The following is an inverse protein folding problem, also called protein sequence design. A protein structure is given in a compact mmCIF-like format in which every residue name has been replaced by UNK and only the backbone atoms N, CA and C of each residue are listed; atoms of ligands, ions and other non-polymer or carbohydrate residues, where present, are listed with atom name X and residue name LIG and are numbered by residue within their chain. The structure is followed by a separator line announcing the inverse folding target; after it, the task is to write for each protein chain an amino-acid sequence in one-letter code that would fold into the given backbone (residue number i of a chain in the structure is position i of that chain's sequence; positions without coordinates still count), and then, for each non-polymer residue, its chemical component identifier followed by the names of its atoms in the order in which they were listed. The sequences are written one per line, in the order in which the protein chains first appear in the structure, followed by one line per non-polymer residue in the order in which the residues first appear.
data_IF_435601735538
#
_entry.id   IF_435601735538
#
_cell.length_a   1.000
_cell.length_b   1.000
_cell.length_c   1.000
_cell.angle_alpha   90.00
_cell.angle_beta   90.00
_cell.angle_gamma   90.00
#
_symmetry.space_group_name_H-M   'P 1'
#
loop_
_entity.id
_entity.type
_entity.pdbx_description
1 polymer ?
#
# COMPACT_ATOMS: atom_id res chain seq x y z
N UNK A 1 -16.33 20.63 -26.87
CA UNK A 1 -16.17 22.21 -27.21
C UNK A 1 -14.91 22.36 -26.10
N UNK A 2 -14.04 22.86 -26.45
CA UNK A 2 -12.74 23.68 -25.97
C UNK A 2 -13.35 25.06 -25.58
N UNK A 3 -12.51 24.94 -24.16
CA UNK A 3 -12.81 26.44 -24.04
C UNK A 3 -12.25 27.46 -24.85
N UNK A 4 -12.43 28.30 -25.79
CA UNK A 4 -11.97 29.27 -26.59
C UNK A 4 -12.25 30.42 -25.65
N UNK A 5 -10.77 31.61 -25.76
CA UNK A 5 -11.17 33.08 -25.56
C UNK A 5 -11.73 34.01 -26.37
N UNK A 6 -11.95 33.58 -27.90
CA UNK A 6 -12.90 33.78 -28.68
C UNK A 6 -14.07 33.74 -28.74
N UNK A 7 -15.57 34.80 -28.50
CA UNK A 7 -17.02 34.84 -28.43
C UNK A 7 -17.47 33.63 -29.60
N UNK A 8 -16.55 34.29 -30.82
CA UNK A 8 -17.09 33.29 -31.98
C UNK A 8 -15.70 32.09 -33.00
N UNK A 9 -16.02 31.22 -33.24
CA UNK A 9 -15.24 30.25 -33.95
C UNK A 9 -14.91 30.79 -35.17
N UNK A 10 -15.68 31.40 -35.94
CA UNK A 10 -15.65 31.92 -37.33
C UNK A 10 -16.49 33.19 -37.32
N UNK A 11 -15.71 34.59 -38.27
CA UNK A 11 -16.64 35.45 -38.51
C UNK A 11 -16.61 35.10 -39.95
N UNK A 12 -17.92 35.20 -40.62
CA UNK A 12 -17.92 35.48 -42.19
C UNK A 12 -17.88 36.54 -42.76
N UNK A 13 -16.85 37.34 -43.94
CA UNK A 13 -17.15 38.38 -44.60
C UNK A 13 -18.02 37.93 -45.78
N UNK A 14 -18.48 38.28 -46.39
CA UNK A 14 -19.47 38.28 -47.70
C UNK A 14 -19.44 39.81 -48.01
N UNK A 15 -20.18 40.84 -49.49
CA UNK A 15 -20.72 41.77 -50.01
C UNK A 15 -22.16 41.49 -49.51
N UNK A 16 -23.06 42.39 -49.59
CA UNK A 16 -24.53 42.74 -49.51
C UNK A 16 -24.92 41.46 -50.29
N UNK A 17 -24.75 41.36 -51.62
CA UNK A 17 -25.29 40.68 -52.84
C UNK A 17 -25.34 39.04 -52.35
N UNK A 18 -24.08 38.93 -51.96
CA UNK A 18 -23.48 37.65 -51.41
C UNK A 18 -24.44 36.98 -50.18
N UNK A 19 -25.67 37.68 -49.90
CA UNK A 19 -26.18 37.72 -48.60
C UNK A 19 -27.04 35.54 -48.74
N UNK A 20 -27.07 35.23 -49.93
CA UNK A 20 -27.77 33.53 -49.93
C UNK A 20 -26.42 32.63 -49.42
N UNK A 21 -25.88 33.03 -50.08
CA UNK A 21 -24.68 31.80 -50.22
C UNK A 21 -23.65 32.05 -48.16
N UNK A 22 -23.76 33.67 -48.03
CA UNK A 22 -23.22 33.66 -46.37
C UNK A 22 -24.17 33.14 -45.55
N UNK A 23 -25.32 32.78 -46.05
CA UNK A 23 -26.72 32.67 -44.85
C UNK A 23 -26.46 30.95 -44.60
N UNK A 24 -26.15 30.47 -45.80
CA UNK A 24 -26.12 29.02 -46.46
C UNK A 24 -24.98 28.47 -45.58
N UNK A 25 -23.89 29.03 -45.37
CA UNK A 25 -22.70 28.52 -45.13
C UNK A 25 -22.78 28.41 -43.60
N UNK A 26 -23.59 29.97 -42.99
CA UNK A 26 -23.82 30.13 -41.61
C UNK A 26 -24.48 28.96 -41.10
N UNK A 27 -25.36 28.77 -41.41
CA UNK A 27 -26.36 27.86 -41.00
C UNK A 27 -25.90 26.16 -40.95
N UNK A 28 -24.86 26.07 -42.22
CA UNK A 28 -24.10 24.63 -42.12
C UNK A 28 -22.99 24.51 -41.19
N UNK A 29 -22.75 25.52 -41.17
CA UNK A 29 -21.05 25.67 -40.01
C UNK A 29 -21.87 26.01 -38.58
N UNK A 30 -23.40 26.50 -37.93
CA UNK A 30 -24.08 26.43 -36.88
C UNK A 30 -24.33 24.77 -36.71
N UNK A 31 -24.84 24.16 -37.92
CA UNK A 31 -25.14 22.71 -37.28
C UNK A 31 -24.12 22.38 -37.77
N UNK A 32 -22.92 22.16 -37.83
CA UNK A 32 -21.72 21.53 -37.50
C UNK A 32 -20.93 21.91 -36.27
N UNK A 33 -21.91 22.82 -35.19
CA UNK A 33 -21.48 23.27 -34.05
C UNK A 33 -20.36 24.57 -34.00
N UNK A 34 -20.46 25.22 -34.78
CA UNK A 34 -19.40 26.22 -34.67
C UNK A 34 -19.95 27.45 -33.99
N UNK A 35 -19.57 28.19 -33.56
CA UNK A 35 -20.26 29.83 -32.84
C UNK A 35 -19.57 30.81 -33.90
N UNK A 36 -20.90 31.11 -34.95
CA UNK A 36 -20.83 31.97 -36.45
C UNK A 36 -20.92 33.15 -36.01
N UNK A 37 -20.13 34.36 -36.44
CA UNK A 37 -20.49 35.80 -36.00
C UNK A 37 -20.93 35.90 -37.68
N UNK A 38 -22.40 36.46 -37.85
CA UNK A 38 -22.81 36.99 -39.43
C UNK A 38 -23.72 38.31 -38.86
N UNK A 39 -23.15 39.17 -39.71
CA UNK A 39 -23.73 40.45 -40.21
C UNK A 39 -25.47 40.90 -40.22
N UNK A 40 -26.08 39.77 -40.75
CA UNK A 40 -27.29 39.80 -40.65
C UNK A 40 -28.23 39.57 -39.92
N UNK A 41 -27.75 39.21 -38.75
CA UNK A 41 -27.98 38.68 -37.51
C UNK A 41 -28.27 39.78 -36.21
N UNK A 42 -27.57 40.68 -36.03
CA UNK A 42 -27.07 41.36 -34.90
C UNK A 42 -27.19 42.93 -34.87
N UNK A 43 -26.81 43.72 -36.21
CA UNK A 43 -27.35 45.05 -36.45
C UNK A 43 -28.53 45.60 -36.22
N UNK A 44 -28.60 46.73 -35.36
CA UNK A 44 -29.86 47.68 -35.19
C UNK A 44 -29.70 48.71 -36.05
N UNK A 45 -30.84 49.79 -36.44
CA UNK A 45 -30.82 50.97 -36.83
C UNK A 45 -29.88 51.85 -36.22
N UNK A 46 -29.05 52.81 -36.61
CA UNK A 46 -28.21 53.65 -35.82
C UNK A 46 -26.62 52.96 -35.75
N UNK A 47 -26.80 52.00 -35.80
CA UNK A 47 -25.36 50.79 -35.79
C UNK A 47 -24.48 51.61 -36.59
N UNK A 48 -23.29 51.65 -36.71
CA UNK A 48 -22.45 51.80 -37.73
C UNK A 48 -21.33 50.00 -37.97
N UNK A 49 -21.90 49.70 -39.16
CA UNK A 49 -21.76 48.28 -39.97
C UNK A 49 -20.19 48.30 -39.46
N UNK A 50 -19.42 49.42 -40.03
CA UNK A 50 -17.70 48.92 -39.95
C UNK A 50 -17.36 49.04 -38.70
N UNK A 51 -17.76 50.10 -37.56
CA UNK A 51 -17.20 49.59 -35.99
C UNK A 51 -17.60 47.77 -35.47
N UNK A 52 -19.25 47.71 -36.05
CA UNK A 52 -19.21 46.25 -35.28
C UNK A 52 -18.58 44.93 -35.83
N UNK A 53 -18.40 44.97 -37.21
CA UNK A 53 -17.45 44.17 -37.83
C UNK A 53 -16.40 43.96 -37.34
N UNK A 54 -15.78 45.55 -37.56
CA UNK A 54 -14.18 45.30 -36.56
C UNK A 54 -14.04 44.65 -34.90
N UNK A 55 -15.01 45.36 -33.93
CA UNK A 55 -15.02 44.48 -32.64
C UNK A 55 -15.63 43.02 -33.06
N UNK A 56 -16.31 42.58 -33.76
CA UNK A 56 -17.01 41.08 -33.63
C UNK A 56 -15.49 40.17 -34.52
N UNK A 57 -14.66 40.72 -35.63
CA UNK A 57 -13.38 40.02 -36.37
C UNK A 57 -12.52 39.70 -35.28
N UNK A 58 -12.06 40.72 -34.12
CA UNK A 58 -11.37 40.56 -32.88
C UNK A 58 -12.00 39.59 -31.59
N UNK A 59 -13.08 39.38 -31.92
CA UNK A 59 -13.52 38.54 -31.20
C UNK A 59 -13.91 36.97 -31.71
N UNK A 60 -13.57 36.95 -33.13
CA UNK A 60 -13.63 35.87 -33.85
C UNK A 60 -11.91 34.83 -33.98
N UNK A 61 -12.33 34.10 -33.48
CA UNK A 61 -11.20 33.26 -33.73
C UNK A 61 -10.50 33.15 -35.10
N UNK A 62 -11.42 32.79 -36.59
CA UNK A 62 -10.96 32.70 -37.82
C UNK A 62 -11.81 33.55 -38.39
N UNK A 63 -11.59 34.19 -39.80
CA UNK A 63 -12.49 35.30 -40.13
C UNK A 63 -12.73 34.09 -41.94
N UNK A 64 -13.64 33.57 -42.03
CA UNK A 64 -13.73 33.35 -43.80
C UNK A 64 -13.98 34.46 -44.96
N UNK A 65 -13.32 34.49 -45.54
CA UNK A 65 -14.00 35.53 -46.69
C UNK A 65 -14.43 35.20 -48.05
N UNK A 66 -15.53 35.14 -48.09
CA UNK A 66 -16.32 34.84 -49.51
C UNK A 66 -16.27 35.67 -50.52
N UNK A 67 -15.60 35.00 -51.30
CA UNK A 67 -14.91 36.10 -52.65
C UNK A 67 -15.16 36.15 -53.87
N UNK A 68 -15.96 37.08 -54.11
CA UNK A 68 -16.85 37.20 -55.26
C UNK A 68 -16.62 38.15 -56.14
N UNK A 69 -17.03 38.26 -57.38
CA UNK A 69 -16.50 39.77 -58.15
C UNK A 69 -17.23 40.80 -58.00
N UNK A 70 -18.46 40.66 -56.82
CA UNK A 70 -18.93 42.09 -56.14
C UNK A 70 -18.02 42.09 -54.81
N UNK A 71 -17.93 41.56 -54.23
CA UNK A 71 -16.99 41.41 -52.92
C UNK A 71 -15.24 42.11 -53.52
N UNK A 72 -14.61 41.94 -55.00
CA UNK A 72 -13.55 42.57 -55.02
C UNK A 72 -13.68 44.35 -55.58
N UNK A 73 -15.20 44.32 -56.16
CA UNK A 73 -15.40 45.63 -56.77
C UNK A 73 -15.26 46.76 -55.30
N UNK A 74 -15.80 46.29 -54.33
CA UNK A 74 -15.96 46.76 -53.61
C UNK A 74 -14.61 47.71 -52.73
N UNK A 75 -14.50 48.91 -52.35
CA UNK A 75 -13.18 49.34 -51.90
C UNK A 75 -13.29 49.30 -50.27
N UNK A 76 -14.23 49.06 -49.70
CA UNK A 76 -14.64 48.92 -48.11
C UNK A 76 -14.22 47.44 -47.83
N UNK A 77 -14.02 46.23 -48.55
CA UNK A 77 -13.38 45.41 -47.92
C UNK A 77 -11.93 44.21 -47.89
N UNK A 78 -10.96 45.69 -48.14
CA UNK A 78 -9.64 45.60 -48.46
C UNK A 78 -9.02 46.14 -46.48
N UNK A 79 -9.91 47.26 -45.90
CA UNK A 79 -9.33 47.31 -44.44
C UNK A 79 -9.59 46.59 -43.50
N UNK A 80 -10.20 45.50 -43.99
CA UNK A 80 -11.10 44.50 -42.51
C UNK A 80 -9.86 43.32 -42.92
N UNK A 81 -9.47 43.32 -44.62
CA UNK A 81 -8.63 42.34 -44.67
C UNK A 81 -7.54 42.39 -44.79
N UNK A 82 -7.06 43.81 -44.29
CA UNK A 82 -5.42 43.93 -44.05
C UNK A 82 -5.44 44.37 -42.33
N UNK A 83 -6.48 44.41 -41.42
CA UNK A 83 -6.81 43.95 -40.41
C UNK A 83 -6.41 42.43 -39.49
N UNK A 84 -7.09 41.63 -40.87
CA UNK A 84 -7.06 39.88 -40.35
C UNK A 84 -5.45 39.75 -40.47
N UNK A 85 -4.86 40.16 -41.77
CA UNK A 85 -3.41 39.86 -42.51
C UNK A 85 -2.56 40.43 -40.79
N UNK A 86 -2.84 41.76 -40.75
CA UNK A 86 -1.65 42.32 -39.77
C UNK A 86 -1.42 40.84 -38.38
N UNK A 87 -3.33 40.78 -37.73
CA UNK A 87 -3.16 39.72 -36.61
C UNK A 87 -2.47 38.25 -37.63
N UNK A 88 -2.22 37.70 -38.52
CA UNK A 88 -1.54 36.45 -39.16
C UNK A 88 -0.20 37.02 -38.82
N UNK A 89 0.40 38.19 -39.51
CA UNK A 89 1.63 38.33 -39.18
C UNK A 89 2.30 38.73 -37.84
N UNK A 90 1.27 39.12 -37.11
CA UNK A 90 2.02 39.69 -35.44
C UNK A 90 1.86 38.26 -34.56
N UNK A 91 0.61 37.03 -34.86
CA UNK A 91 0.52 36.21 -33.70
C UNK A 91 1.24 35.09 -34.79
N UNK A 92 1.61 35.42 -35.93
CA UNK A 92 2.08 34.01 -36.74
C UNK A 92 1.10 32.67 -36.66
N UNK A 93 -0.48 32.89 -36.64
CA UNK A 93 -1.11 32.18 -36.59
C UNK A 93 -2.14 32.66 -38.20
N UNK A 94 -2.21 31.22 -38.98
CA UNK A 94 -3.35 31.62 -39.87
C UNK A 94 -4.76 31.68 -39.44
N UNK A 95 -5.46 32.80 -39.88
CA UNK A 95 -6.34 33.38 -39.16
C UNK A 95 -7.81 33.78 -40.57
N UNK A 96 -7.34 33.92 -41.43
CA UNK A 96 -8.10 34.09 -43.04
C UNK A 96 -8.73 32.79 -43.54
N UNK A 97 -9.27 32.27 -44.09
CA UNK A 97 -9.86 31.25 -44.45
C UNK A 97 -10.98 31.89 -45.68
N UNK A 98 -9.84 31.60 -47.28
CA UNK A 98 -10.33 32.40 -48.40
C UNK A 98 -11.73 31.65 -48.70
N UNK A 99 -12.73 31.90 -49.33
CA UNK A 99 -13.59 30.94 -50.34
C UNK A 99 -13.71 31.92 -51.44
N UNK A 100 -13.57 30.75 -52.35
CA UNK A 100 -13.86 31.45 -53.96
C UNK A 100 -14.67 31.28 -54.15
N UNK A 101 -15.84 32.26 -55.22
CA UNK A 101 -16.97 32.07 -55.74
C UNK A 101 -17.46 32.78 -57.26
N UNK A 102 -17.47 32.53 -58.11
CA UNK A 102 -17.61 32.60 -59.37
C UNK A 102 -16.60 33.95 -59.79
N UNK A 103 -15.45 33.58 -59.01
CA UNK A 103 -13.96 34.45 -59.76
C UNK A 103 -12.37 33.34 -59.79
N UNK A 104 -11.77 34.23 -60.55
CA UNK A 104 -10.79 33.40 -60.91
C UNK A 104 -9.20 33.75 -60.07
N UNK A 105 -8.31 33.38 -59.59
CA UNK A 105 -7.28 33.59 -58.83
C UNK A 105 -6.44 34.57 -59.47
N UNK A 106 -6.71 34.91 -61.21
CA UNK A 106 -6.47 35.37 -61.94
C UNK A 106 -6.60 37.33 -61.82
N UNK A 107 -8.05 36.52 -61.81
CA UNK A 107 -8.98 38.34 -61.23
C UNK A 107 -8.29 38.95 -59.57
N UNK A 108 -8.04 37.86 -58.74
CA UNK A 108 -7.76 37.90 -57.31
C UNK A 108 -6.46 38.42 -57.32
N UNK A 109 -5.07 38.26 -58.24
CA UNK A 109 -4.13 38.63 -58.24
C UNK A 109 -3.81 39.78 -58.92
N UNK A 110 -4.78 40.58 -59.43
CA UNK A 110 -4.83 42.25 -59.81
C UNK A 110 -5.58 42.88 -59.11
N UNK A 111 -6.43 42.45 -57.77
CA UNK A 111 -6.49 43.23 -56.81
C UNK A 111 -5.67 43.05 -55.96
N UNK A 112 -5.44 41.94 -55.03
CA UNK A 112 -4.55 41.99 -53.90
C UNK A 112 -3.65 40.45 -54.47
N UNK A 113 -2.36 40.47 -54.30
CA UNK A 113 -1.90 39.66 -54.85
C UNK A 113 -0.99 38.67 -53.39
N UNK A 114 -1.55 39.31 -51.99
CA UNK A 114 -1.24 38.40 -50.85
C UNK A 114 -2.64 37.37 -50.73
N UNK A 115 -4.02 38.39 -50.72
CA UNK A 115 -4.73 37.38 -51.00
C UNK A 115 -4.63 36.18 -52.12
N UNK A 116 -4.24 36.43 -52.74
CA UNK A 116 -4.36 35.19 -54.14
C UNK A 116 -2.94 34.04 -53.94
N UNK A 117 -2.37 34.51 -53.26
CA UNK A 117 -1.41 33.72 -52.77
C UNK A 117 -1.61 32.94 -51.45
N UNK A 118 -2.70 33.10 -50.88
CA UNK A 118 -3.15 31.88 -49.86
C UNK A 118 -4.32 30.76 -50.84
N UNK A 119 -4.31 29.62 -49.95
CA UNK A 119 -4.86 28.74 -50.49
C UNK A 119 -6.08 29.00 -50.37
N UNK A 120 -7.18 28.69 -51.37
CA UNK A 120 -8.56 28.90 -51.30
C UNK A 120 -9.81 27.63 -51.47
N UNK A 121 -9.94 27.64 -51.12
CA UNK A 121 -11.28 26.78 -51.02
C UNK A 121 -12.64 27.11 -52.01
N UNK A 122 -12.73 26.60 -53.03
CA UNK A 122 -13.92 26.83 -54.29
C UNK A 122 -14.94 26.28 -53.65
N UNK A 123 -16.11 27.34 -53.70
CA UNK A 123 -17.78 26.90 -53.55
C UNK A 123 -18.40 26.35 -54.78
N UNK A 124 -17.47 26.10 -56.10
CA UNK A 124 -17.80 25.30 -57.40
C UNK A 124 -18.05 24.00 -56.68
N UNK A 125 -17.13 23.03 -55.91
CA UNK A 125 -17.16 22.19 -55.42
C UNK A 125 -18.58 21.79 -54.60
N UNK A 126 -18.85 22.53 -54.21
CA UNK A 126 -20.21 22.55 -53.50
C UNK A 126 -20.53 22.54 -52.11
N UNK A 127 -21.21 23.23 -51.36
CA UNK A 127 -21.15 24.13 -49.99
C UNK A 127 -20.74 22.55 -48.87
N UNK A 128 -21.33 21.19 -48.89
CA UNK A 128 -20.92 20.60 -48.15
C UNK A 128 -19.05 20.67 -48.23
N UNK A 129 -18.75 20.18 -49.57
CA UNK A 129 -16.91 20.23 -49.47
C UNK A 129 -16.74 21.77 -48.59
N UNK A 130 -17.08 23.24 -49.16
CA UNK A 130 -17.06 24.29 -48.40
C UNK A 130 -16.66 23.73 -46.81
N UNK A 131 -18.00 23.39 -46.45
CA UNK A 131 -17.85 23.24 -44.63
C UNK A 131 -17.15 22.11 -44.42
N UNK A 132 -16.98 21.21 -44.45
CA UNK A 132 -16.30 20.37 -44.41
C UNK A 132 -14.71 20.57 -44.40
N UNK A 133 -14.28 21.06 -45.43
CA UNK A 133 -12.82 21.46 -45.72
C UNK A 133 -12.70 22.60 -44.20
N UNK A 134 -13.53 23.80 -44.28
CA UNK A 134 -13.51 24.68 -42.65
C UNK A 134 -13.48 24.29 -41.57
N UNK A 135 -14.25 22.67 -41.41
CA UNK A 135 -14.19 22.12 -40.42
C UNK A 135 -12.73 21.40 -39.59
N UNK A 136 -12.10 20.85 -41.15
CA UNK A 136 -11.19 20.31 -40.85
C UNK A 136 -10.05 21.43 -39.76
N UNK A 137 -9.56 22.50 -41.01
CA UNK A 137 -8.78 23.40 -40.78
C UNK A 137 -8.90 23.43 -38.78
N UNK A 138 -9.94 23.97 -38.78
CA UNK A 138 -10.68 24.67 -37.63
C UNK A 138 -10.57 23.74 -36.15
N UNK A 139 -10.24 22.19 -36.35
CA UNK A 139 -10.82 21.25 -35.89
C UNK A 139 -9.45 20.65 -35.27
N UNK A 140 -8.35 20.17 -36.31
CA UNK A 140 -7.03 19.77 -36.22
C UNK A 140 -6.18 20.89 -35.43
N UNK A 141 -6.28 22.03 -35.57
CA UNK A 141 -5.62 23.26 -34.79
C UNK A 141 -5.93 23.39 -33.31
N UNK A 142 -7.43 23.47 -33.24
CA UNK A 142 -7.15 22.88 -31.52
C UNK A 142 -6.97 21.94 -30.87
N UNK A 143 -6.85 20.48 -31.07
CA UNK A 143 -6.28 19.86 -30.87
C UNK A 143 -4.63 19.89 -30.75
N UNK A 144 -4.10 20.04 -31.49
CA UNK A 144 -2.47 20.59 -31.64
C UNK A 144 -2.24 21.88 -30.53
N UNK A 145 -2.99 22.80 -30.16
CA UNK A 145 -2.81 23.76 -29.32
C UNK A 145 -2.88 23.54 -28.11
N UNK A 146 -4.21 22.35 -27.98
CA UNK A 146 -4.34 21.46 -26.62
C UNK A 146 -3.24 21.00 -25.88
N UNK A 147 -2.78 19.87 -26.98
CA UNK A 147 -1.78 19.10 -26.69
C UNK A 147 -0.04 19.75 -26.01
N UNK A 148 0.31 20.83 -26.73
CA UNK A 148 1.09 22.14 -26.47
C UNK A 148 1.00 22.41 -25.36
N UNK A 149 -0.41 23.03 -24.88
CA UNK A 149 -0.60 23.84 -23.81
C UNK A 149 0.06 22.44 -22.46
N UNK A 150 -0.78 21.47 -22.31
CA UNK A 150 -0.90 20.57 -21.75
C UNK A 150 0.37 19.45 -21.33
N UNK A 151 1.29 20.07 -22.13
CA UNK A 151 2.58 18.98 -22.48
C UNK A 151 3.12 18.72 -21.10
N UNK A 152 3.19 19.84 -20.05
CA UNK A 152 4.11 19.06 -19.32
C UNK A 152 3.06 18.15 -17.89
N UNK A 153 1.85 18.31 -18.23
CA UNK A 153 1.24 17.47 -17.60
C UNK A 153 0.85 16.23 -17.78
N UNK A 154 1.02 15.72 -19.55
CA UNK A 154 0.83 14.81 -20.31
C UNK A 154 2.11 14.10 -19.46
N UNK A 155 3.01 14.34 -19.62
CA UNK A 155 4.49 13.99 -18.79
C UNK A 155 4.28 13.57 -17.88
N UNK A 156 3.92 14.14 -16.77
CA UNK A 156 3.96 14.07 -15.59
C UNK A 156 2.84 12.71 -15.11
N UNK A 157 1.62 13.27 -15.54
CA UNK A 157 0.89 11.51 -15.66
C UNK A 157 1.31 10.21 -16.23
N UNK A 158 2.68 10.66 -17.57
CA UNK A 158 3.23 9.62 -17.82
C UNK A 158 4.43 9.15 -17.01
N UNK A 159 4.70 9.85 -16.56
CA UNK A 159 5.83 9.04 -15.14
C UNK A 159 5.28 8.72 -14.10
N UNK A 160 4.30 9.64 -13.55
CA UNK A 160 3.42 8.91 -12.35
C UNK A 160 2.60 7.65 -12.88
N UNK A 161 2.54 7.08 -13.87
CA UNK A 161 1.77 5.89 -14.21
C UNK A 161 2.87 4.86 -14.04
N UNK A 162 4.36 5.18 -14.79
CA UNK A 162 5.65 4.13 -14.51
C UNK A 162 5.65 4.26 -13.30
N UNK A 163 5.77 5.24 -12.39
CA UNK A 163 6.18 5.23 -11.12
C UNK A 163 5.43 4.16 -9.96
N UNK A 164 3.32 4.05 -10.26
CA UNK A 164 2.96 3.50 -9.91
C UNK A 164 2.90 1.75 -9.91
N UNK A 165 3.30 1.78 -11.32
CA UNK A 165 3.45 0.06 -11.66
C UNK A 165 4.69 -0.50 -11.24
N UNK A 166 5.67 0.73 -11.49
CA UNK A 166 7.10 -0.03 -10.55
C UNK A 166 6.83 -0.42 -9.00
N UNK A 167 5.90 0.65 -8.58
CA UNK A 167 5.62 0.59 -6.94
C UNK A 167 4.92 -0.90 -6.53
N UNK A 168 4.04 -1.14 -7.70
CA UNK A 168 3.24 -2.40 -8.24
C UNK A 168 4.08 -3.62 -8.23
N UNK A 169 5.18 -3.44 -8.64
CA UNK A 169 6.01 -4.86 -8.77
C UNK A 169 7.05 -4.89 -7.87
N UNK A 170 7.42 -3.65 -6.98
CA UNK A 170 8.44 -3.84 -5.80
C UNK A 170 7.73 -4.35 -4.63
N UNK A 171 6.28 -3.71 -4.51
CA UNK A 171 5.38 -4.05 -3.32
C UNK A 171 5.44 -6.10 -3.34
N UNK A 172 5.16 -6.51 -4.88
CA UNK A 172 4.65 -7.51 -4.98
C UNK A 172 6.09 -8.88 -4.74
N UNK A 173 7.34 -8.33 -4.36
CA UNK A 173 8.74 -8.90 -4.01
C UNK A 173 8.25 -8.84 -2.44
N UNK A 174 7.83 -8.29 -2.06
CA UNK A 174 7.93 -8.52 -0.34
C UNK A 174 6.68 -9.45 -0.03
N UNK A 175 7.40 -10.57 0.50
CA UNK A 175 6.70 -11.61 0.79
C UNK A 175 5.72 -11.54 1.87
N UNK A 176 4.25 -11.55 1.73
CA UNK A 176 3.13 -11.13 2.40
C UNK A 176 3.07 -12.35 3.64
N UNK A 177 3.09 -11.77 4.86
CA UNK A 177 3.48 -12.36 6.42
C UNK A 177 2.79 -13.64 6.57
N UNK A 178 2.80 -14.89 7.02
CA UNK A 178 2.25 -15.80 7.41
C UNK A 178 0.72 -15.45 7.82
N UNK A 179 0.20 -16.16 7.78
CA UNK A 179 -1.67 -15.88 8.46
C UNK A 179 -1.82 -15.92 9.84
N UNK A 180 -2.81 -15.04 10.40
CA UNK A 180 -2.93 -15.08 12.02
C UNK A 180 -3.51 -16.53 12.58
N UNK A 181 -4.24 -17.34 11.53
CA UNK A 181 -4.74 -18.52 12.11
C UNK A 181 -3.71 -19.74 12.43
N UNK A 182 -2.61 -19.62 10.93
CA UNK A 182 -1.23 -20.12 10.68
C UNK A 182 -0.27 -20.01 12.53
N UNK A 183 -0.38 -18.91 12.67
CA UNK A 183 0.50 -18.21 13.58
C UNK A 183 -0.02 -18.75 14.95
N UNK A 184 -1.42 -18.27 15.19
CA UNK A 184 -2.38 -19.16 16.32
C UNK A 184 -2.39 -20.64 16.51
N UNK A 185 -2.98 -21.42 15.30
CA UNK A 185 -2.53 -22.96 15.42
C UNK A 185 -1.16 -23.34 15.72
N UNK A 186 -0.36 -22.95 15.48
CA UNK A 186 1.00 -23.29 15.46
C UNK A 186 1.37 -23.30 17.38
N UNK A 187 1.12 -21.70 18.25
CA UNK A 187 1.38 -21.42 19.49
C UNK A 187 0.47 -22.40 20.21
N UNK A 188 -0.98 -23.09 19.56
CA UNK A 188 -2.02 -23.48 20.15
C UNK A 188 -1.49 -25.24 20.13
N UNK A 189 -0.42 -25.56 19.35
CA UNK A 189 -0.11 -26.54 18.89
C UNK A 189 0.85 -27.24 20.10
N UNK A 190 1.90 -26.41 20.00
CA UNK A 190 3.21 -26.45 21.02
C UNK A 190 2.74 -26.28 22.03
N UNK A 191 1.66 -25.34 22.74
CA UNK A 191 1.29 -25.29 23.99
C UNK A 191 0.42 -26.61 24.59
N UNK A 192 0.00 -27.15 23.96
CA UNK A 192 -0.75 -28.47 23.34
C UNK A 192 0.02 -30.14 23.89
N UNK A 193 0.99 -29.54 22.41
CA UNK A 193 1.90 -30.78 22.38
C UNK A 193 2.59 -31.25 24.10
N UNK A 194 3.34 -29.76 24.61
CA UNK A 194 4.03 -29.87 25.87
C UNK A 194 3.19 -30.11 27.05
N UNK A 195 1.93 -29.13 27.26
CA UNK A 195 1.11 -29.66 28.55
C UNK A 195 0.76 -31.33 28.13
N UNK A 196 0.52 -31.87 27.28
CA UNK A 196 -0.13 -33.21 27.25
C UNK A 196 1.34 -34.10 27.59
N UNK A 197 2.64 -33.76 27.35
CA UNK A 197 3.27 -34.77 27.24
C UNK A 197 4.41 -34.32 28.71
N UNK A 198 3.41 -32.72 29.57
CA UNK A 198 4.22 -33.13 31.07
C UNK A 198 3.18 -33.75 32.00
N UNK A 199 2.07 -33.64 31.78
CA UNK A 199 1.00 -34.07 32.27
C UNK A 199 1.09 -35.64 32.28
N UNK A 200 1.30 -36.50 30.93
CA UNK A 200 2.09 -37.81 30.96
C UNK A 200 2.70 -38.16 31.62
N UNK A 201 4.07 -37.27 31.66
CA UNK A 201 5.07 -37.60 32.44
C UNK A 201 5.21 -37.81 34.22
N UNK A 202 4.31 -36.39 34.49
CA UNK A 202 3.61 -36.90 35.89
C UNK A 202 2.67 -37.74 36.06
N UNK A 203 1.99 -38.24 35.75
CA UNK A 203 1.29 -38.93 36.01
C UNK A 203 1.66 -40.25 36.07
N UNK A 204 2.81 -40.73 35.15
CA UNK A 204 3.99 -41.74 35.17
C UNK A 204 5.05 -41.79 37.00
N UNK A 205 5.48 -40.38 37.02
CA UNK A 205 6.25 -39.93 38.12
C UNK A 205 5.53 -40.68 39.06
N UNK A 206 4.00 -39.89 39.46
CA UNK A 206 2.89 -40.71 40.44
C UNK A 206 2.62 -41.93 40.98
N UNK A 207 2.92 -42.76 39.62
CA UNK A 207 2.70 -44.27 40.09
C UNK A 207 3.83 -44.67 40.19
N UNK A 208 4.94 -44.49 39.39
CA UNK A 208 6.47 -45.05 39.79
C UNK A 208 7.02 -44.92 40.74
N UNK A 209 6.63 -43.46 41.77
CA UNK A 209 7.74 -42.97 42.84
C UNK A 209 6.30 -43.33 44.20
N UNK A 210 4.74 -43.98 43.83
CA UNK A 210 4.15 -44.58 44.76
C UNK A 210 3.93 -42.61 45.43
N UNK A 211 3.41 -41.30 44.84
CA UNK A 211 3.70 -40.00 45.68
C UNK A 211 2.08 -40.07 45.67
N UNK A 212 1.96 -39.21 47.38
CA UNK A 212 0.42 -38.76 47.37
C UNK A 212 0.42 -37.21 47.35
N UNK A 213 -0.63 -36.60 47.76
CA UNK A 213 -1.08 -34.87 47.35
C UNK A 213 -1.01 -34.92 48.97
N UNK A 214 0.00 -33.59 49.09
CA UNK A 214 0.19 -33.50 50.85
C UNK A 214 0.03 -31.33 50.02
N UNK A 215 0.03 -31.10 51.45
CA UNK A 215 0.15 -29.51 51.51
C UNK A 215 1.24 -29.10 51.63
N UNK A 216 1.56 -27.75 51.52
CA UNK A 216 2.92 -27.18 51.30
C UNK A 216 3.91 -27.03 52.60
N UNK A 217 3.18 -27.22 53.75
CA UNK A 217 3.91 -27.47 54.95
C UNK A 217 4.42 -28.51 55.11
N UNK A 218 3.89 -30.02 54.71
CA UNK A 218 4.67 -31.59 55.15
C UNK A 218 6.19 -31.14 54.45
N UNK A 219 5.85 -30.59 52.81
CA UNK A 219 7.02 -30.64 52.36
C UNK A 219 8.26 -29.56 52.68
N UNK A 220 7.90 -28.36 53.97
CA UNK A 220 8.37 -27.60 54.08
C UNK A 220 9.09 -27.86 55.87
N UNK A 221 8.76 -29.10 56.44
CA UNK A 221 9.31 -30.22 57.49
C UNK A 221 10.38 -30.87 56.97
N UNK A 222 10.28 -31.62 55.73
CA UNK A 222 11.27 -32.35 54.85
C UNK A 222 12.33 -31.36 54.59
N UNK A 223 11.70 -30.11 54.12
CA UNK A 223 13.05 -28.85 53.44
C UNK A 223 14.18 -28.79 54.84
N UNK A 224 13.36 -28.38 55.90
CA UNK A 224 13.97 -27.81 56.83
C UNK A 224 14.92 -28.85 57.58
N UNK A 225 14.50 -29.97 57.82
CA UNK A 225 15.85 -31.41 57.72
C UNK A 225 16.40 -31.37 57.51
N UNK A 226 16.25 -31.28 55.67
CA UNK A 226 17.63 -31.40 54.48
C UNK A 226 18.33 -29.98 55.09
N UNK A 227 17.87 -29.18 55.12
CA UNK A 227 18.62 -27.52 55.33
C UNK A 227 19.91 -27.86 56.60
N UNK A 228 19.20 -28.47 57.52
CA UNK A 228 19.45 -28.49 58.69
C UNK A 228 20.36 -29.73 58.95
N UNK A 229 20.35 -30.62 58.15
CA UNK A 229 21.33 -32.04 57.78
C UNK A 229 23.28 -31.34 57.92
N UNK A 230 23.84 -31.72 58.31
CA UNK A 230 25.10 -31.09 58.76
C UNK A 230 26.18 -31.58 57.35
N UNK A 231 26.24 -31.53 56.60
CA UNK A 231 27.02 -32.24 55.08
C UNK A 231 27.63 -30.72 54.55
N UNK A 232 28.60 -31.04 53.40
CA UNK A 232 28.74 -30.16 52.28
C UNK A 232 27.38 -29.97 51.51
N UNK A 233 26.86 -29.30 51.05
CA UNK A 233 25.92 -29.22 49.81
C UNK A 233 26.38 -28.95 48.05
N UNK A 234 25.61 -30.03 47.26
CA UNK A 234 25.77 -29.59 45.91
C UNK A 234 24.40 -28.93 45.24
N UNK A 235 23.88 -27.79 44.68
CA UNK A 235 22.46 -27.79 44.25
C UNK A 235 22.45 -28.07 42.65
N UNK A 236 21.95 -28.38 42.02
CA UNK A 236 21.78 -29.06 40.49
C UNK A 236 20.54 -28.15 40.11
N UNK A 237 20.71 -27.41 38.92
CA UNK A 237 19.29 -26.67 38.54
C UNK A 237 19.08 -27.54 36.84
N UNK A 238 18.20 -27.91 36.67
CA UNK A 238 17.79 -27.90 35.25
C UNK A 238 16.35 -27.59 34.86
N UNK A 239 16.50 -27.29 33.67
CA UNK A 239 14.80 -26.36 33.33
C UNK A 239 15.29 -27.64 31.40
N UNK A 240 13.69 -27.65 31.72
CA UNK A 240 13.10 -28.77 29.85
C UNK A 240 11.56 -27.66 29.33
N UNK A 241 12.19 -26.56 28.41
CA UNK A 241 11.03 -26.50 27.50
C UNK A 241 10.09 -27.54 26.62
N UNK A 242 10.40 -28.84 26.55
CA UNK A 242 10.28 -29.92 25.77
C UNK A 242 10.78 -29.88 23.76
N UNK A 243 11.69 -29.13 24.25
CA UNK A 243 12.97 -29.31 22.94
C UNK A 243 14.24 -29.25 23.17
N UNK A 244 14.85 -28.85 24.48
CA UNK A 244 16.01 -28.61 24.91
C UNK A 244 16.33 -28.97 26.61
N UNK A 245 16.80 -29.39 26.80
CA UNK A 245 17.63 -29.20 28.42
C UNK A 245 18.51 -28.65 29.05
N UNK A 246 18.35 -27.37 29.26
CA UNK A 246 19.56 -26.50 30.25
C UNK A 246 19.91 -26.80 31.57
N UNK A 247 21.01 -26.86 31.24
CA UNK A 247 21.44 -27.34 32.82
C UNK A 247 22.78 -26.16 33.73
N UNK A 248 22.54 -26.52 34.81
CA UNK A 248 23.42 -25.06 35.66
C UNK A 248 23.05 -24.35 36.27
N UNK A 249 22.82 -24.25 37.48
CA UNK A 249 22.10 -22.24 37.89
C UNK A 249 22.31 -21.17 37.29
N UNK A 250 23.45 -21.10 36.80
CA UNK A 250 24.22 -19.42 35.89
C UNK A 250 23.48 -19.88 34.39
N UNK A 251 22.49 -21.04 33.51
CA UNK A 251 21.72 -21.28 33.21
C UNK A 251 20.46 -21.08 33.11
N UNK A 252 20.36 -21.83 33.93
CA UNK A 252 19.01 -22.07 34.32
C UNK A 252 18.16 -20.67 34.57
N UNK A 253 18.57 -19.97 35.94
CA UNK A 253 18.31 -18.72 36.26
C UNK A 253 17.85 -17.75 35.11
N UNK A 254 18.80 -17.39 34.10
CA UNK A 254 18.35 -16.38 33.01
C UNK A 254 17.64 -16.75 32.07
N UNK A 255 17.53 -17.84 32.10
CA UNK A 255 16.05 -18.56 31.34
C UNK A 255 14.79 -18.73 30.89
N UNK A 256 14.77 -18.74 32.67
CA UNK A 256 13.65 -18.92 32.98
C UNK A 256 13.26 -17.00 34.06
N UNK A 257 14.10 -16.25 33.88
CA UNK A 257 14.26 -15.12 33.95
C UNK A 257 13.73 -14.82 35.35
N UNK A 258 13.92 -16.34 36.89
CA UNK A 258 14.08 -16.55 37.69
C UNK A 258 15.35 -16.16 38.86
N UNK A 259 15.51 -15.55 39.65
CA UNK A 259 16.32 -16.05 41.29
C UNK A 259 16.29 -17.59 41.64
N UNK A 260 16.99 -18.48 41.05
CA UNK A 260 17.14 -19.55 41.70
C UNK A 260 17.60 -19.72 43.41
N UNK A 261 18.17 -18.73 43.90
CA UNK A 261 18.32 -18.98 45.61
C UNK A 261 17.14 -18.42 46.10
N UNK A 262 16.01 -17.76 45.55
CA UNK A 262 14.81 -17.66 46.35
C UNK A 262 13.70 -18.29 46.03
N UNK A 263 14.06 -19.29 44.89
CA UNK A 263 13.38 -20.62 44.50
C UNK A 263 13.12 -21.36 45.34
N UNK A 264 12.11 -21.72 46.59
CA UNK A 264 11.98 -22.81 47.34
C UNK A 264 10.92 -23.41 47.46
N UNK A 265 10.47 -23.95 48.55
CA UNK A 265 9.32 -24.87 48.91
C UNK A 265 8.62 -23.80 50.03
N UNK A 266 9.10 -22.71 50.07
CA UNK A 266 8.63 -21.55 50.67
C UNK A 266 7.47 -20.04 49.56
N UNK A 267 7.84 -20.67 48.38
CA UNK A 267 7.45 -19.83 47.36
C UNK A 267 6.50 -20.41 46.42
N UNK A 268 6.76 -21.81 47.03
CA UNK A 268 6.78 -23.13 45.75
C UNK A 268 7.11 -23.19 44.55
N UNK A 269 8.32 -22.72 44.47
CA UNK A 269 9.34 -22.52 43.54
C UNK A 269 9.05 -21.71 42.33
N UNK A 270 7.77 -20.25 42.76
CA UNK A 270 7.56 -19.59 41.91
C UNK A 270 6.00 -19.70 41.27
N UNK A 271 5.50 -21.39 41.30
CA UNK A 271 4.20 -21.64 40.87
C UNK A 271 3.48 -20.80 41.46
N UNK A 272 2.71 -19.85 40.90
CA UNK A 272 0.88 -19.38 41.99
C UNK A 272 0.19 -20.51 42.04
N UNK A 273 -0.53 -21.62 41.72
CA UNK A 273 -1.58 -22.25 42.08
C UNK A 273 -0.89 -24.05 42.13
N UNK A 274 -0.41 -24.38 42.60
CA UNK A 274 0.51 -25.84 42.41
C UNK A 274 -0.08 -26.94 42.87
N UNK A 275 -0.50 -27.89 42.41
CA UNK A 275 -0.58 -28.94 43.33
C UNK A 275 0.68 -30.00 43.86
N UNK A 276 0.54 -30.44 44.99
CA UNK A 276 2.02 -30.53 45.53
C UNK A 276 2.16 -31.95 45.60
N UNK A 277 2.65 -33.09 45.58
CA UNK A 277 2.66 -34.45 45.92
C UNK A 277 4.15 -34.91 46.59
N UNK A 278 4.43 -35.76 47.42
CA UNK A 278 5.49 -36.74 48.26
C UNK A 278 5.54 -37.52 47.34
N UNK A 279 6.68 -38.07 47.11
CA UNK A 279 6.98 -39.72 46.80
C UNK A 279 7.21 -40.13 47.79
N UNK A 280 7.26 -41.35 48.07
CA UNK A 280 7.44 -42.49 49.37
C UNK A 280 8.83 -42.44 49.32
N UNK A 281 9.88 -42.21 50.43
CA UNK A 281 11.30 -42.03 50.66
C UNK A 281 11.80 -43.32 50.03
N UNK A 282 12.75 -43.34 49.38
CA UNK A 282 13.50 -44.13 48.72
C UNK A 282 15.12 -44.14 49.46
N UNK A 283 15.68 -45.44 50.24
CA UNK A 283 16.80 -45.62 50.38
C UNK A 283 17.84 -46.31 50.10
N UNK A 284 18.71 -46.06 49.75
CA UNK A 284 19.84 -47.41 49.14
C UNK A 284 21.27 -47.48 50.10
N UNK A 285 21.83 -48.47 49.59
CA UNK A 285 22.70 -48.22 51.04
C UNK A 285 23.89 -46.91 51.28
N UNK A 286 24.02 -46.00 50.09
CA UNK A 286 24.83 -44.79 50.20
C UNK A 286 23.99 -43.94 50.39
N UNK A 287 22.51 -43.31 50.03
CA UNK A 287 21.64 -42.33 50.10
C UNK A 287 20.23 -42.37 50.09
N UNK A 288 19.79 -41.60 50.83
CA UNK A 288 18.27 -41.52 51.27
C UNK A 288 17.38 -40.11 50.29
N UNK A 289 16.58 -40.39 49.66
CA UNK A 289 16.03 -39.78 48.64
C UNK A 289 14.37 -39.40 49.02
N UNK A 290 14.14 -37.94 49.29
CA UNK A 290 13.01 -37.41 49.52
C UNK A 290 12.52 -36.52 47.76
N UNK A 291 11.73 -37.16 47.26
CA UNK A 291 11.01 -36.40 45.68
C UNK A 291 9.62 -35.60 46.29
N UNK A 292 9.93 -34.71 45.94
CA UNK A 292 8.46 -33.58 45.93
C UNK A 292 8.52 -33.66 44.23
N UNK A 293 6.90 -33.72 44.19
CA UNK A 293 6.37 -32.77 42.33
C UNK A 293 5.61 -31.98 42.68
N UNK A 294 5.53 -30.71 41.87
CA UNK A 294 4.76 -29.71 41.59
C UNK A 294 3.91 -29.61 40.17
N UNK A 295 2.59 -29.21 40.33
CA UNK A 295 2.18 -29.06 38.69
C UNK A 295 1.32 -27.65 39.08
N UNK A 296 1.65 -26.76 38.18
CA UNK A 296 0.60 -25.62 38.08
C UNK A 296 -0.80 -26.23 37.80
N UNK A 297 -1.64 -25.57 38.72
CA UNK A 297 -3.03 -25.64 37.89
C UNK A 297 -3.72 -24.46 37.35
N UNK A 298 -2.97 -23.61 37.24
CA UNK A 298 -3.72 -22.81 36.63
C UNK A 298 -2.98 -22.52 34.96
N UNK A 299 -4.23 -22.66 33.84
CA UNK A 299 -3.49 -22.65 32.53
C UNK A 299 -2.42 -21.72 32.03
N UNK A 300 -1.42 -22.03 31.42
CA UNK A 300 -0.84 -21.40 30.63
C UNK A 300 -1.06 -20.11 29.60
N UNK A 301 -1.02 -19.47 29.60
CA UNK A 301 -1.15 -18.29 28.62
C UNK A 301 -0.23 -17.49 27.89
N UNK A 302 -0.74 -16.93 26.73
CA UNK A 302 0.39 -16.33 25.97
C UNK A 302 -0.04 -15.22 25.27
N UNK A 303 1.15 -14.20 25.32
CA UNK A 303 0.98 -13.15 24.23
C UNK A 303 1.79 -13.06 22.76
N UNK A 304 1.62 -12.43 21.41
CA UNK A 304 2.06 -12.13 20.84
C UNK A 304 3.14 -10.70 20.88
N UNK A 305 3.88 -10.91 21.63
CA UNK A 305 5.04 -9.59 21.83
C UNK A 305 5.45 -8.59 20.50
N UNK A 306 5.76 -9.02 19.54
CA UNK A 306 6.25 -8.69 18.18
C UNK A 306 6.41 -9.30 17.31
N UNK A 307 7.07 -9.14 15.99
CA UNK A 307 6.89 -9.81 15.08
C UNK A 307 8.21 -9.17 14.08
N UNK A 308 8.90 -9.63 12.99
CA UNK A 308 10.27 -9.21 12.87
C UNK A 308 10.22 -9.91 11.20
N UNK A 309 10.54 -9.33 10.46
CA UNK A 309 10.68 -10.02 9.11
C UNK A 309 12.42 -9.87 8.79
N UNK A 310 12.70 -11.35 8.66
CA UNK A 310 14.54 -10.99 8.47
C UNK A 310 15.07 -11.41 7.06
N UNK A 311 15.74 -10.81 6.93
CA UNK A 311 16.61 -10.47 5.66
C UNK A 311 16.88 -11.61 4.33
N UNK A 312 16.63 -12.99 5.16
CA UNK A 312 16.66 -14.26 4.84
C UNK A 312 15.60 -14.47 4.31
N UNK A 313 14.30 -13.61 4.70
CA UNK A 313 12.79 -13.53 4.52
C UNK A 313 12.09 -14.18 5.05
N UNK A 314 12.70 -15.15 6.83
CA UNK A 314 11.95 -15.57 7.63
C UNK A 314 11.32 -14.39 8.26
N UNK A 315 9.75 -15.10 8.91
CA UNK A 315 9.07 -14.31 9.67
C UNK A 315 9.06 -14.62 10.51
N UNK A 316 9.49 -14.16 11.94
CA UNK A 316 9.60 -14.12 13.21
C UNK A 316 8.40 -13.98 14.18
N UNK A 317 7.75 -14.82 15.37
CA UNK A 317 7.02 -14.09 15.89
C UNK A 317 7.48 -15.00 17.32
N UNK A 318 7.23 -13.19 18.19
CA UNK A 318 7.78 -13.37 19.25
C UNK A 318 6.47 -13.50 20.40
N UNK A 319 6.33 -14.57 21.17
CA UNK A 319 5.22 -14.98 21.98
C UNK A 319 6.11 -15.09 23.82
N UNK A 320 5.45 -14.04 24.32
CA UNK A 320 5.52 -14.46 25.88
C UNK A 320 4.55 -15.03 26.61
N UNK A 321 5.06 -16.08 27.75
CA UNK A 321 4.21 -16.82 28.52
C UNK A 321 4.06 -16.67 29.88
N UNK A 322 2.67 -16.19 29.96
CA UNK A 322 2.64 -16.39 31.54
C UNK A 322 2.22 -17.39 32.06
N UNK A 323 2.43 -17.92 33.58
CA UNK A 323 2.10 -18.91 33.97
C UNK A 323 2.82 -20.47 33.40
N UNK A 324 4.20 -19.95 32.36
CA UNK A 324 4.93 -20.29 31.73
C UNK A 324 5.59 -22.27 32.38
N UNK A 325 6.10 -22.32 33.60
CA UNK A 325 5.90 -23.44 34.52
C UNK A 325 5.35 -24.08 34.71
N UNK A 326 4.97 -24.93 34.40
CA UNK A 326 3.74 -26.09 34.44
C UNK A 326 3.82 -27.81 35.65
N UNK A 327 5.44 -27.57 35.30
CA UNK A 327 5.93 -29.38 36.45
C UNK A 327 7.01 -28.42 37.29
N UNK A 328 7.47 -28.85 38.31
CA UNK A 328 8.81 -28.99 39.03
C UNK A 328 8.75 -30.09 40.06
N UNK A 329 10.33 -30.69 40.08
CA UNK A 329 10.56 -31.68 41.05
C UNK A 329 11.82 -31.80 41.55
N UNK A 330 11.57 -32.09 42.56
CA UNK A 330 12.57 -31.30 43.44
C UNK A 330 13.21 -32.96 44.42
N UNK A 331 14.60 -33.26 44.25
CA UNK A 331 14.78 -34.36 44.85
C UNK A 331 15.95 -34.05 45.52
N UNK A 332 16.24 -34.36 47.08
CA UNK A 332 16.70 -34.37 48.09
C UNK A 332 17.45 -35.50 48.51
N UNK A 333 18.64 -35.40 47.85
CA UNK A 333 19.61 -36.65 48.28
C UNK A 333 20.17 -36.58 49.84
N UNK A 334 20.02 -36.81 50.75
CA UNK A 334 20.60 -37.72 52.00
C UNK A 334 21.56 -38.61 52.04
N UNK A 335 23.03 -37.60 52.08
CA UNK A 335 24.27 -39.15 52.11
C UNK A 335 24.00 -39.66 53.73
N UNK A 336 24.40 -40.90 53.50
CA UNK A 336 24.16 -41.69 54.74
C UNK A 336 25.71 -41.80 55.40
N UNK A 337 26.44 -41.18 54.47
CA UNK A 337 27.94 -41.16 55.16
C UNK A 337 28.27 -39.51 55.02
N UNK A 338 28.23 -38.75 56.61
CA UNK A 338 28.43 -38.00 56.40
C UNK A 338 29.40 -36.88 55.78
N UNK A 339 31.00 -37.85 55.42
CA UNK A 339 31.58 -37.17 54.52
C UNK A 339 31.18 -36.69 53.10
N UNK A 340 30.42 -37.88 52.64
CA UNK A 340 29.62 -37.37 51.39
C UNK A 340 28.37 -35.94 51.03
N UNK A 341 28.38 -35.13 50.32
CA UNK A 341 27.58 -33.81 50.05
C UNK A 341 26.18 -34.39 50.17
N UNK A 342 25.39 -33.71 50.66
CA UNK A 342 23.63 -33.21 50.70
C UNK A 342 23.62 -33.40 49.14
N UNK A 343 22.57 -33.65 48.49
CA UNK A 343 22.38 -32.72 47.02
C UNK A 343 21.02 -32.12 47.06
N UNK A 344 20.73 -31.12 46.16
CA UNK A 344 19.18 -30.91 45.93
C UNK A 344 19.40 -30.80 44.12
N UNK A 345 18.29 -31.65 44.02
CA UNK A 345 18.00 -31.27 42.40
C UNK A 345 16.70 -30.62 42.16
N UNK A 346 16.42 -29.76 41.50
CA UNK A 346 15.43 -29.05 40.78
C UNK A 346 15.21 -29.01 39.21
N UNK A 347 14.17 -29.68 39.07
CA UNK A 347 14.02 -29.72 37.87
C UNK A 347 13.12 -29.24 37.25
N UNK A 348 13.09 -28.04 36.58
CA UNK A 348 11.76 -27.19 35.80
C UNK A 348 11.45 -27.50 34.58
N UNK A 349 9.97 -27.49 34.28
CA UNK A 349 9.61 -28.10 33.27
C UNK A 349 8.44 -27.49 32.89
N UNK A 350 8.38 -26.60 31.68
CA UNK A 350 7.44 -25.52 31.23
C UNK A 350 8.04 -24.88 29.50
N UNK A 351 7.17 -23.27 29.29
CA UNK A 351 7.27 -22.77 28.27
C UNK A 351 8.61 -22.15 28.87
N UNK A 352 9.49 -21.25 28.21
CA UNK A 352 10.44 -20.16 28.21
C UNK A 352 9.72 -18.91 28.30
N UNK A 353 9.91 -17.68 29.20
CA UNK A 353 9.16 -16.78 29.37
C UNK A 353 8.99 -16.07 28.04
N UNK A 354 9.82 -16.22 27.40
CA UNK A 354 9.77 -15.15 25.67
C UNK A 354 10.36 -17.39 24.74
N UNK A 355 9.59 -16.91 23.53
CA UNK A 355 9.83 -17.97 22.68
C UNK A 355 9.61 -17.54 21.44
N UNK A 356 10.52 -17.79 20.72
CA UNK A 356 10.51 -16.90 18.96
C UNK A 356 9.97 -17.94 18.23
N UNK A 357 9.04 -17.76 17.33
CA UNK A 357 8.23 -18.92 16.25
C UNK A 357 9.12 -18.11 14.85
N UNK A 358 9.60 -19.05 14.44
CA UNK A 358 9.99 -18.46 12.80
C UNK A 358 9.31 -19.61 11.60
N UNK A 359 9.06 -18.68 10.62
CA UNK A 359 8.18 -19.36 9.99
C UNK A 359 9.15 -18.53 8.55
N UNK A 360 9.01 -19.70 7.72
CA UNK A 360 9.84 -19.93 6.58
C UNK A 360 8.81 -20.09 5.38
N UNK A 361 9.06 -19.12 4.55
CA UNK A 361 7.80 -19.08 2.89
C UNK A 361 8.77 -20.78 2.01
N UNK A 362 7.44 -21.51 1.99
CA UNK A 362 8.27 -22.30 0.67
C UNK A 362 7.21 -22.25 0.04
N UNK A 363 7.74 -21.73 -1.43
CA UNK A 363 6.62 -21.76 -2.21
C UNK A 363 5.86 -20.55 -2.18
N UNK A 364 4.46 -20.82 -2.39
CA UNK A 364 3.51 -19.93 -1.77
C UNK A 364 2.77 -20.15 -0.23
N UNK A 365 3.36 -20.92 0.05
CA UNK A 365 2.86 -20.89 1.36
C UNK A 365 4.17 -21.64 2.82
N UNK A 366 3.53 -20.44 4.05
CA UNK A 366 4.35 -20.69 5.06
C UNK A 366 4.59 -21.63 6.17
N UNK A 367 5.28 -21.99 6.73
CA UNK A 367 5.30 -23.12 7.43
C UNK A 367 6.23 -22.69 8.53
N UNK A 368 5.90 -23.02 9.63
CA UNK A 368 6.68 -23.21 11.07
C UNK A 368 8.04 -24.33 10.98
N UNK A 369 9.28 -23.16 10.87
CA UNK A 369 10.48 -23.93 10.61
C UNK A 369 11.19 -24.50 12.22
N UNK A 370 11.41 -23.57 13.09
CA UNK A 370 11.33 -23.58 14.20
C UNK A 370 10.74 -22.84 15.54
N UNK A 371 10.89 -23.54 16.85
CA UNK A 371 10.62 -22.43 18.25
C UNK A 371 11.85 -22.52 18.91
N UNK A 372 12.30 -21.46 18.96
CA UNK A 372 13.95 -21.07 20.41
C UNK A 372 13.08 -20.44 21.59
#
# INVERSE_FOLDING_TARGET
MWPSRYKYDVFISHAVEDRPISAELCARLENAGFNIWYSGKELKPGDSLEATIQKNMARSRYGVAILTPTYLQKHWTMKEFNTLQSRESIKKVKVILPVLHETSIESLKQKDIIIADKWAIYYEKGIDHVVQALREEIEIRSFTEWVRKNAYALRFWGILLVSLVALYFVLRLIPAPPSTRLIETSILQRQKNLEDKILHDHALMLQSLNAQAVSLNDIRDDHVRFTNFRSYFRNEYEFNNGFATIRFKKNVGPALNLDLESAGPYNAYTLAKPSIFLANRSSNNKTENTTYLFVNTLPATYRISGTDLLDDGAFVVHVSWAENLRHVTVNLSYPVERSAPKKTKVTFAGFAPEEKYTFLKIGNTWELKSVE
#
